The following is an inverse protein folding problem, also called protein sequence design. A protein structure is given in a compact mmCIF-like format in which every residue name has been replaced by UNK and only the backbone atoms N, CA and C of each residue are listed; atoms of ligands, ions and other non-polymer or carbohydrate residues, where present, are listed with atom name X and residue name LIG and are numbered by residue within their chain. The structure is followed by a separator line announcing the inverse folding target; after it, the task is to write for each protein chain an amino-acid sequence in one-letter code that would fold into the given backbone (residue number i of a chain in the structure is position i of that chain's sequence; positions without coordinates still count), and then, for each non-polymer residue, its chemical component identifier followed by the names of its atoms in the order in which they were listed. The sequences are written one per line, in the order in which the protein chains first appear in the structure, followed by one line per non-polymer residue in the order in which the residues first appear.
data_IF_658746349244
#
_entry.id   IF_658746349244
#
_cell.length_a   1.000
_cell.length_b   1.000
_cell.length_c   1.000
_cell.angle_alpha   90.00
_cell.angle_beta   90.00
_cell.angle_gamma   90.00
#
_symmetry.space_group_name_H-M   'P 1'
#
loop_
_entity.id
_entity.type
_entity.pdbx_description
1 polymer ?
#
# COMPACT_ATOMS: atom_id res chain seq x y z
N UNK A 1 -11.10 18.23 -25.60
CA UNK A 1 -10.77 17.01 -25.52
C UNK A 1 -10.69 16.33 -24.77
N UNK A 2 -11.27 15.03 -24.26
CA UNK A 2 -11.97 14.49 -23.51
C UNK A 2 -11.79 13.04 -23.36
N UNK A 3 -10.21 12.43 -23.16
CA UNK A 3 -10.26 11.58 -23.08
C UNK A 3 -10.57 10.82 -21.90
N UNK A 4 -11.32 9.69 -21.92
CA UNK A 4 -11.78 8.41 -21.65
C UNK A 4 -11.66 8.14 -19.99
N UNK A 5 -12.14 8.77 -19.36
CA UNK A 5 -12.03 8.07 -17.99
C UNK A 5 -12.56 6.90 -17.51
N UNK A 6 -11.75 5.80 -17.92
CA UNK A 6 -11.59 3.74 -17.59
C UNK A 6 -12.07 4.41 -16.34
N UNK A 7 -12.97 3.62 -15.73
CA UNK A 7 -12.95 3.44 -14.41
C UNK A 7 -11.66 2.47 -14.10
N UNK A 8 -10.37 2.54 -14.14
CA UNK A 8 -9.18 1.16 -14.45
C UNK A 8 -8.31 2.56 -12.57
N UNK A 9 -8.65 1.52 -11.79
CA UNK A 9 -7.96 2.28 -10.25
C UNK A 9 -6.81 3.15 -10.65
N UNK A 10 -7.06 4.72 -10.68
CA UNK A 10 -5.91 5.73 -10.83
C UNK A 10 -4.94 5.29 -9.68
N UNK A 11 -3.68 3.87 -9.82
CA UNK A 11 -2.93 4.08 -9.44
C UNK A 11 -1.86 5.43 -8.97
N UNK A 12 -1.73 6.54 -9.79
CA UNK A 12 -1.29 7.62 -9.58
C UNK A 12 -2.02 8.74 -8.83
N UNK A 13 -2.83 8.62 -8.47
CA UNK A 13 -3.79 9.50 -7.76
C UNK A 13 -3.61 9.06 -6.09
N UNK A 14 -3.89 7.78 -6.19
CA UNK A 14 -4.05 6.80 -4.74
C UNK A 14 -2.49 6.89 -4.11
N UNK A 15 -1.39 7.22 -5.18
CA UNK A 15 -0.15 7.52 -4.40
C UNK A 15 0.43 8.75 -4.40
N UNK A 16 -0.17 10.00 -5.29
CA UNK A 16 -0.35 10.90 -4.54
C UNK A 16 -0.61 11.39 -2.99
N UNK A 17 -2.07 10.38 -3.05
CA UNK A 17 -2.96 10.61 -1.97
C UNK A 17 -1.95 10.40 -0.35
N UNK A 18 -1.53 8.96 -0.90
CA UNK A 18 -0.47 8.20 -0.20
C UNK A 18 0.80 9.68 0.20
N UNK A 19 1.12 10.29 -0.73
CA UNK A 19 3.03 10.74 0.10
C UNK A 19 1.64 12.27 0.41
N UNK A 20 0.92 12.63 0.27
CA UNK A 20 -0.17 13.58 0.83
C UNK A 20 0.08 13.46 2.09
N UNK A 21 -0.69 12.19 2.77
CA UNK A 21 -0.98 11.66 4.08
C UNK A 21 0.36 11.11 4.52
N UNK A 22 1.53 11.30 4.39
CA UNK A 22 2.83 10.37 4.62
C UNK A 22 3.07 12.29 5.00
N UNK A 23 3.18 13.24 3.99
CA UNK A 23 3.71 14.60 4.57
C UNK A 23 2.74 15.18 5.45
N UNK A 24 1.63 14.79 5.61
CA UNK A 24 0.39 15.12 7.03
C UNK A 24 1.10 14.89 7.97
N UNK A 25 1.54 13.31 8.29
CA UNK A 25 1.91 12.78 9.68
C UNK A 25 3.32 13.32 9.76
N UNK A 26 4.03 13.54 8.90
CA UNK A 26 5.55 13.90 9.20
C UNK A 26 5.51 15.59 9.73
N UNK A 27 4.86 16.18 9.15
CA UNK A 27 4.54 17.37 9.32
C UNK A 27 4.39 17.69 11.22
N UNK A 28 3.72 16.79 11.52
CA UNK A 28 3.37 16.71 13.02
C UNK A 28 2.01 17.98 13.22
N UNK A 29 2.01 17.55 14.36
CA UNK A 29 0.39 18.69 15.26
C UNK A 29 -0.76 18.19 14.77
N UNK A 30 -1.11 17.12 14.90
CA UNK A 30 -2.02 15.74 14.76
C UNK A 30 -2.49 15.66 15.86
N UNK A 31 -4.26 15.45 16.26
CA UNK A 31 -4.14 14.53 17.57
C UNK A 31 -3.81 13.38 17.15
N UNK A 32 -4.14 12.34 17.84
CA UNK A 32 -3.93 10.80 18.64
C UNK A 32 -5.13 10.02 17.10
N UNK A 33 -6.18 10.76 17.35
CA UNK A 33 -7.43 10.84 16.28
C UNK A 33 -7.19 10.62 15.31
N UNK A 34 -6.42 11.92 15.05
CA UNK A 34 -6.67 12.43 13.18
C UNK A 34 -5.30 11.33 12.79
N UNK A 35 -4.48 11.45 13.49
CA UNK A 35 -2.84 10.56 13.08
C UNK A 35 -3.31 8.82 13.28
N UNK A 36 -3.79 8.48 13.56
CA UNK A 36 -4.80 7.08 13.64
C UNK A 36 -5.50 7.04 12.15
N UNK A 37 -6.65 8.01 11.72
CA UNK A 37 -7.29 7.78 10.82
C UNK A 37 -6.57 8.03 9.61
N UNK A 38 -5.33 9.01 9.33
CA UNK A 38 -4.38 9.12 8.31
C UNK A 38 -3.59 7.74 7.88
N UNK A 39 -3.35 7.18 9.43
CA UNK A 39 -2.85 5.94 9.18
C UNK A 39 -3.36 4.84 8.01
N UNK A 40 -4.82 4.65 8.99
CA UNK A 40 -5.81 3.69 8.32
C UNK A 40 -5.84 3.69 6.46
N UNK A 41 -6.22 5.44 6.36
CA UNK A 41 -6.18 5.32 5.40
C UNK A 41 -4.77 5.52 4.35
N UNK A 42 -3.88 5.52 4.43
CA UNK A 42 -2.80 4.72 4.33
C UNK A 42 -2.33 3.59 3.98
N UNK A 43 -2.95 2.41 4.81
CA UNK A 43 -2.94 1.01 4.86
C UNK A 43 -3.72 0.95 3.93
N UNK A 44 -4.89 1.06 3.39
CA UNK A 44 -5.89 1.54 2.37
C UNK A 44 -5.61 1.37 1.42
N UNK A 45 -5.10 2.60 0.99
CA UNK A 45 -4.43 2.73 -0.02
C UNK A 45 -3.14 2.54 -0.76
N UNK A 46 -1.90 2.04 0.41
CA UNK A 46 -0.97 0.75 -0.15
C UNK A 46 -1.44 -0.45 -0.24
N UNK A 47 -2.67 -1.26 0.27
CA UNK A 47 -2.87 -2.36 0.11
C UNK A 47 -3.85 -2.34 -1.17
N UNK A 48 -4.18 -1.05 -1.51
CA UNK A 48 -4.77 -0.54 -3.46
C UNK A 48 -4.38 -0.82 -4.49
N UNK A 49 -3.09 -0.28 -3.95
CA UNK A 49 -1.90 0.26 -4.82
C UNK A 49 -1.11 -1.23 -4.82
N UNK A 50 -1.02 -2.07 -4.11
CA UNK A 50 -0.09 -3.02 -4.25
C UNK A 50 -1.35 -4.38 -5.16
N UNK A 51 -2.37 -4.39 -4.80
CA UNK A 51 -3.91 -5.10 -5.90
C UNK A 51 -3.26 -4.42 -7.47
N UNK A 52 -3.46 -3.57 -7.47
CA UNK A 52 -3.39 -2.93 -8.57
C UNK A 52 -2.26 -3.45 -9.51
N UNK A 53 -1.17 -3.42 -8.78
CA UNK A 53 0.15 -4.09 -9.43
C UNK A 53 -0.10 -5.90 -9.43
N UNK A 54 -0.49 -6.27 -8.54
CA UNK A 54 -0.60 -8.02 -8.88
C UNK A 54 -1.47 -8.12 -10.08
N UNK A 55 -2.64 -7.29 -10.36
CA UNK A 55 -3.16 -7.31 -11.28
C UNK A 55 -2.59 -7.50 -12.82
N UNK A 56 -1.59 -6.71 -12.53
CA UNK A 56 -1.39 -6.12 -13.53
C UNK A 56 -0.24 -7.23 -14.15
N UNK A 57 0.88 -7.51 -12.88
CA UNK A 57 1.50 -9.02 -13.13
C UNK A 57 0.66 -10.05 -13.54
N UNK A 58 -0.41 -10.51 -12.88
CA UNK A 58 -1.12 -11.32 -13.35
C UNK A 58 -1.42 -11.28 -14.81
N UNK A 59 -1.74 -9.68 -15.53
CA UNK A 59 -1.98 -10.05 -16.87
C UNK A 59 -1.03 -9.71 -17.30
N UNK A 60 -0.11 -9.17 -17.23
CA UNK A 60 1.83 -10.09 -18.11
C UNK A 60 1.69 -11.07 -17.93
N UNK A 61 1.88 -11.75 -17.12
CA UNK A 61 2.05 -13.38 -16.79
C UNK A 61 1.10 -14.43 -18.02
N UNK A 62 -0.16 -14.03 -18.02
CA UNK A 62 -1.46 -14.43 -19.02
C UNK A 62 -0.98 -13.53 -20.54
N UNK A 63 -0.22 -13.23 -20.21
CA UNK A 63 0.22 -12.72 -22.06
C UNK A 63 1.61 -13.12 -22.06
N UNK A 64 2.30 -13.41 -21.26
CA UNK A 64 3.99 -13.89 -21.80
C UNK A 64 4.46 -14.81 -21.35
N UNK A 65 3.25 -15.77 -20.53
CA UNK A 65 3.47 -17.05 -20.20
C UNK A 65 4.23 -17.47 -19.17
N UNK A 66 5.18 -16.77 -18.37
CA UNK A 66 6.19 -16.53 -17.52
C UNK A 66 5.56 -16.12 -15.98
N UNK A 67 6.03 -16.55 -15.10
CA UNK A 67 5.93 -16.72 -13.73
C UNK A 67 6.57 -15.35 -12.83
N UNK A 68 5.67 -14.54 -12.75
CA UNK A 68 6.33 -13.23 -12.35
C UNK A 68 6.39 -13.28 -10.55
N UNK A 69 6.79 -14.89 -9.91
CA UNK A 69 6.40 -14.83 -8.69
C UNK A 69 7.11 -14.12 -7.48
N UNK A 70 8.17 -13.18 -8.00
CA UNK A 70 9.17 -12.97 -6.91
C UNK A 70 8.82 -11.63 -6.85
N UNK A 71 8.23 -10.97 -7.31
CA UNK A 71 8.15 -9.24 -6.85
C UNK A 71 7.19 -9.09 -5.18
N UNK A 72 8.24 -9.81 -4.17
CA UNK A 72 7.71 -9.51 -2.68
C UNK A 72 8.15 -8.02 -2.55
N UNK A 73 7.34 -7.00 -2.72
CA UNK A 73 6.92 -5.53 -2.03
C UNK A 73 6.96 -5.94 -0.48
N UNK A 74 8.01 -5.92 0.08
CA UNK A 74 8.13 -6.00 1.82
C UNK A 74 7.57 -5.25 2.24
N UNK A 75 6.18 -5.60 3.33
CA UNK A 75 6.34 -4.70 4.53
C UNK A 75 6.00 -6.12 5.51
N UNK A 76 7.31 -6.33 6.02
CA UNK A 76 7.53 -7.31 6.62
C UNK A 76 7.94 -6.20 7.77
N UNK A 77 6.73 -5.86 8.72
CA UNK A 77 7.03 -5.31 10.08
C UNK A 77 5.72 -5.93 10.89
N UNK A 78 5.91 -7.10 11.03
CA UNK A 78 4.97 -7.38 12.30
C UNK A 78 5.61 -9.25 12.52
N UNK A 79 7.39 -9.48 13.02
CA UNK A 79 7.44 -10.17 13.52
C UNK A 79 6.71 -9.94 15.12
N UNK A 80 5.47 -10.78 15.14
CA UNK A 80 5.09 -11.40 16.16
C UNK A 80 6.05 -10.86 17.64
N UNK A 81 5.45 -10.06 18.77
CA UNK A 81 5.94 -10.37 20.30
C UNK A 81 5.76 -12.28 20.28
N UNK A 82 7.07 -12.58 20.19
CA UNK A 82 7.30 -13.63 20.93
C UNK A 82 7.81 -13.11 22.09
N UNK A 83 6.96 -13.40 23.35
CA UNK A 83 7.07 -12.86 24.36
C UNK A 83 8.16 -13.58 25.31
N UNK A 84 8.52 -12.61 26.29
CA UNK A 84 9.31 -13.05 27.97
C UNK A 84 8.53 -14.15 27.80
N UNK A 85 9.55 -15.18 28.17
CA UNK A 85 9.24 -16.34 28.86
C UNK A 85 10.90 -17.11 29.64
N UNK A 86 10.53 -16.53 30.89
CA UNK A 86 11.73 -16.28 31.94
C UNK A 86 12.10 -17.38 31.92
N UNK A 87 13.39 -17.81 32.35
CA UNK A 87 13.32 -19.03 33.42
C UNK A 87 13.98 -20.68 32.83
N UNK A 88 15.07 -21.36 32.84
CA UNK A 88 15.73 -21.31 33.86
C UNK A 88 17.47 -21.85 33.14
#
# INVERSE_FOLDING_TARGET
MATKKTTKFDFEASLKELESIVDTIERGGLSLEESLKLFSQGVMLTKNCQQAIKAAEQKVKILTGEDLTEFKLGCGCMDEDQGADENE
#
